data_IF_508441490720
#
_entry.id   IF_508441490720
#
_cell.length_a   1.000
_cell.length_b   1.000
_cell.length_c   1.000
_cell.angle_alpha   90.00
_cell.angle_beta   90.00
_cell.angle_gamma   90.00
#
_symmetry.space_group_name_H-M   'P 1'
#
loop_
_entity.id
_entity.type
_entity.pdbx_description
1 polymer ?
#
# COMPACT_ATOMS: atom_id res chain seq x y z
N UNK A 1 -10.87 9.18 -4.03
CA UNK A 1 -10.70 9.65 -3.01
C UNK A 1 -9.77 8.86 -2.09
N UNK A 2 -8.47 9.72 -2.02
CA UNK A 2 -7.46 9.53 -1.19
C UNK A 2 -7.72 9.26 0.49
N UNK A 3 -8.19 8.41 1.38
CA UNK A 3 -7.83 8.72 2.51
C UNK A 3 -6.43 8.55 3.05
N UNK A 4 -5.91 9.66 3.65
CA UNK A 4 -4.40 9.87 3.96
C UNK A 4 -4.92 9.80 5.03
N UNK A 5 -3.98 9.00 6.19
CA UNK A 5 -4.03 8.84 7.45
C UNK A 5 -3.50 10.29 8.71
N UNK A 6 -4.11 11.30 7.77
CA UNK A 6 -3.25 12.95 8.69
C UNK A 6 -4.39 13.57 8.37
N UNK A 7 -4.80 13.85 9.81
CA UNK A 7 -5.62 14.77 10.56
C UNK A 7 -4.35 15.50 11.69
N UNK A 8 -4.12 16.80 11.62
CA UNK A 8 -3.03 17.41 11.95
C UNK A 8 -2.39 16.94 12.93
N UNK A 9 -1.05 17.31 13.58
CA UNK A 9 -0.12 16.81 14.22
C UNK A 9 -0.21 18.08 15.21
N UNK A 10 -0.91 17.44 16.32
CA UNK A 10 -1.20 18.20 17.77
C UNK A 10 -1.26 17.29 19.01
N UNK A 11 -1.01 18.01 20.20
CA UNK A 11 -0.52 17.18 21.36
C UNK A 11 -1.95 17.06 22.06
N UNK A 12 -2.61 15.66 21.49
CA UNK A 12 -3.63 15.27 21.65
C UNK A 12 -4.49 14.66 20.71
N UNK A 13 -3.79 14.13 19.64
CA UNK A 13 -4.78 13.82 18.30
C UNK A 13 -5.14 11.89 19.03
N UNK A 14 -6.71 11.45 18.62
CA UNK A 14 -7.15 9.91 18.85
C UNK A 14 -6.69 9.93 17.26
N UNK A 15 -5.60 9.18 16.91
CA UNK A 15 -5.64 8.43 15.67
C UNK A 15 -6.62 7.88 14.91
N UNK A 16 -7.33 8.06 14.06
CA UNK A 16 -8.59 7.47 13.85
C UNK A 16 -7.98 6.55 12.96
N UNK A 17 -8.53 5.14 13.54
CA UNK A 17 -8.43 3.97 12.28
C UNK A 17 -8.79 4.27 10.91
N UNK A 18 -8.18 3.35 9.74
CA UNK A 18 -8.31 3.24 8.58
C UNK A 18 -10.28 3.19 8.47
N UNK A 19 -10.38 2.56 9.41
CA UNK A 19 -11.77 1.88 9.59
C UNK A 19 -12.90 3.08 10.14
N UNK A 20 -12.33 4.08 11.03
CA UNK A 20 -12.80 4.94 11.34
C UNK A 20 -13.01 6.22 10.10
N UNK A 21 -12.05 6.30 9.40
CA UNK A 21 -12.37 7.07 8.19
C UNK A 21 -13.02 6.53 7.10
N UNK A 22 -13.54 5.41 7.03
CA UNK A 22 -14.44 4.61 6.13
C UNK A 22 -15.81 4.68 6.73
N UNK A 23 -15.91 4.31 7.67
CA UNK A 23 -17.20 4.22 8.19
C UNK A 23 -17.80 5.79 8.34
N UNK A 24 -17.27 6.81 8.65
CA UNK A 24 -17.88 8.25 8.59
C UNK A 24 -17.62 8.80 6.62
N UNK A 25 -16.82 8.30 5.37
CA UNK A 25 -16.44 8.99 4.41
C UNK A 25 -17.05 7.95 3.05
N UNK A 26 -16.92 6.80 3.60
CA UNK A 26 -16.91 5.70 2.69
C UNK A 26 -17.59 4.46 3.03
N UNK A 27 -19.09 4.79 3.42
CA UNK A 27 -19.82 3.50 3.78
C UNK A 27 -19.94 1.86 3.16
N UNK A 28 -19.70 2.69 1.52
CA UNK A 28 -19.87 1.37 0.65
C UNK A 28 -18.36 0.28 0.93
N UNK A 29 -17.47 0.93 1.39
CA UNK A 29 -16.16 0.11 1.42
C UNK A 29 -16.10 -0.17 2.81
N UNK A 30 -15.22 -1.81 2.97
CA UNK A 30 -15.19 -2.52 4.09
C UNK A 30 -13.48 -2.72 4.36
N UNK A 31 -12.82 -2.52 5.20
CA UNK A 31 -11.10 -3.12 5.51
C UNK A 31 -11.02 -4.66 5.42
N UNK A 32 -10.23 -5.40 4.25
CA UNK A 32 -10.48 -6.38 4.01
C UNK A 32 -9.29 -7.62 4.04
N UNK A 33 -8.11 -6.56 4.20
CA UNK A 33 -6.47 -7.04 5.01
C UNK A 33 -6.50 -5.96 5.17
N UNK A 34 -5.72 -6.13 6.23
CA UNK A 34 -4.16 -4.99 7.47
C UNK A 34 -3.06 -6.13 6.93
N UNK A 35 -2.20 -5.41 6.83
CA UNK A 35 -0.77 -6.03 7.12
C UNK A 35 0.15 -4.83 7.98
N UNK A 36 0.82 -5.10 8.58
CA UNK A 36 2.23 -4.22 9.28
C UNK A 36 3.49 -4.42 9.37
N UNK A 37 4.37 -3.65 8.61
CA UNK A 37 5.31 -4.23 9.07
C UNK A 37 6.24 -3.21 9.83
N UNK A 38 6.49 -4.15 11.30
CA UNK A 38 7.11 -3.28 12.29
C UNK A 38 8.69 -3.05 12.01
N UNK A 39 9.22 -2.16 11.98
CA UNK A 39 10.74 -1.81 11.87
C UNK A 39 11.37 -0.93 13.41
N UNK A 40 12.08 -1.10 13.30
CA UNK A 40 12.79 -0.44 14.62
C UNK A 40 12.35 1.14 14.94
N UNK A 41 11.86 2.18 13.37
CA UNK A 41 11.94 3.42 13.15
C UNK A 41 10.37 3.90 13.28
N UNK A 42 9.78 2.74 12.58
CA UNK A 42 8.07 3.06 12.95
C UNK A 42 7.09 1.32 12.06
N UNK A 43 5.99 1.66 12.37
CA UNK A 43 4.78 1.03 11.46
C UNK A 43 4.33 1.38 10.41
N UNK A 44 4.80 0.31 9.78
CA UNK A 44 4.31 0.63 7.73
C UNK A 44 2.83 -0.14 7.94
N UNK A 45 1.90 0.45 8.03
CA UNK A 45 1.03 -0.30 7.37
C UNK A 45 0.27 -0.20 5.83
N UNK A 46 -0.13 -2.02 5.25
CA UNK A 46 -1.01 -1.58 4.32
C UNK A 46 -2.11 -2.40 4.64
N UNK A 47 -3.47 -1.59 3.67
CA UNK A 47 -4.35 -1.84 3.49
C UNK A 47 -4.98 -2.17 2.39
N UNK A 48 -5.76 -3.23 2.27
CA UNK A 48 -6.72 -3.73 0.95
C UNK A 48 -8.03 -3.36 1.61
N UNK A 49 -8.52 -2.16 1.26
CA UNK A 49 -10.00 -2.01 1.19
C UNK A 49 -10.70 -2.33 -0.15
N UNK A 50 -12.21 -2.65 0.56
CA UNK A 50 -13.29 -3.08 -0.78
C UNK A 50 -14.55 -2.66 -1.02
N UNK A 51 -15.16 -2.41 -1.97
CA UNK A 51 -16.27 -2.20 -2.15
C UNK A 51 -16.93 -3.25 -2.40
N UNK A 52 -18.56 -2.89 -1.42
CA UNK A 52 -19.52 -3.70 -1.25
C UNK A 52 -20.18 -4.46 -2.38
N UNK A 53 -20.29 -3.86 -3.25
CA UNK A 53 -21.08 -3.53 -4.30
C UNK A 53 -20.23 -4.01 -5.66
N UNK A 54 -18.98 -3.23 -6.23
CA UNK A 54 -18.39 -3.78 -7.76
C UNK A 54 -17.48 -4.95 -7.22
N UNK A 55 -16.80 -4.85 -5.66
CA UNK A 55 -15.90 -6.02 -5.68
C UNK A 55 -14.22 -5.47 -5.90
N UNK A 56 -14.54 -3.93 -6.52
CA UNK A 56 -13.05 -3.35 -6.82
C UNK A 56 -12.59 -2.92 -5.30
N UNK A 57 -11.28 -2.97 -5.16
CA UNK A 57 -10.12 -2.94 -4.18
C UNK A 57 -9.67 -1.56 -4.35
N UNK A 58 -8.90 -1.14 -3.51
CA UNK A 58 -8.01 -0.25 -3.23
C UNK A 58 -6.77 -0.76 -1.77
N UNK A 59 -5.97 -0.87 -2.78
CA UNK A 59 -4.31 -1.31 -2.10
C UNK A 59 -3.70 0.10 -1.28
N UNK A 60 -4.27 0.29 -0.42
CA UNK A 60 -3.33 1.48 0.54
C UNK A 60 -2.49 1.77 1.16
N UNK A 61 -1.25 2.56 0.48
CA UNK A 61 0.03 2.16 1.28
C UNK A 61 -0.18 3.57 2.52
N UNK A 62 0.30 3.11 3.48
CA UNK A 62 0.02 4.78 4.61
C UNK A 62 1.77 5.38 4.24
N UNK A 63 1.35 6.87 4.85
CA UNK A 63 2.91 7.52 4.83
C UNK A 63 3.28 7.42 5.68
N UNK A 64 4.38 8.61 5.98
CA UNK A 64 5.01 8.48 6.77
C UNK A 64 4.54 8.88 8.24
N UNK A 65 4.65 8.39 9.32
CA UNK A 65 4.60 9.41 10.49
C UNK A 65 5.31 9.60 11.57
N UNK A 66 6.49 9.82 11.06
CA UNK A 66 7.59 10.64 11.18
C UNK A 66 8.51 11.45 10.45
N UNK A 67 8.59 12.17 11.11
CA UNK A 67 9.53 13.41 10.19
C UNK A 67 11.06 13.07 10.20
N UNK A 68 11.53 12.07 10.94
CA UNK A 68 12.49 11.44 10.48
C UNK A 68 13.05 10.60 9.46
N UNK A 69 12.27 10.25 9.21
CA UNK A 69 11.91 9.32 7.70
C UNK A 69 12.01 10.06 6.64
N UNK A 70 11.65 10.99 6.69
CA UNK A 70 12.07 12.07 5.86
C UNK A 70 13.64 12.30 5.34
N UNK A 71 14.56 12.05 6.12
CA UNK A 71 15.66 12.54 6.26
C UNK A 71 16.17 11.27 5.62
N UNK A 72 15.61 10.12 6.13
CA UNK A 72 16.50 8.21 4.90
C UNK A 72 15.64 8.79 3.43
N UNK A 73 14.43 9.15 2.89
CA UNK A 73 14.19 9.37 2.19
C UNK A 73 14.44 10.63 1.37
N UNK A 74 16.01 11.02 1.63
CA UNK A 74 16.56 12.19 1.11
C UNK A 74 17.77 10.92 0.55
N UNK A 75 18.34 9.64 0.21
CA UNK A 75 18.78 9.48 -0.33
C UNK A 75 18.79 9.26 -2.01
N UNK A 76 19.49 10.82 -2.29
CA UNK A 76 18.80 10.75 -3.85
C UNK A 76 18.96 10.41 -5.00
N UNK A 77 19.63 9.23 -4.72
CA UNK A 77 20.46 8.33 -6.19
C UNK A 77 19.21 7.63 -6.49
N UNK A 78 19.12 7.02 -7.86
CA UNK A 78 18.21 6.39 -8.77
C UNK A 78 18.85 5.43 -8.32
N UNK A 79 17.83 4.31 -8.38
CA UNK A 79 18.65 2.70 -8.49
C UNK A 79 17.25 1.99 -9.92
N UNK A 80 17.90 1.15 -9.99
CA UNK A 80 17.19 -0.46 -10.39
C UNK A 80 15.84 -0.67 -9.79
N UNK A 81 14.27 -0.55 -10.04
CA UNK A 81 13.42 -1.42 -9.69
C UNK A 81 12.65 -2.29 -10.23
N UNK A 82 11.89 -3.56 -10.57
CA UNK A 82 11.05 -4.01 -11.49
C UNK A 82 11.54 -3.65 -13.01
N UNK A 83 12.52 -3.31 -13.82
CA UNK A 83 12.90 -3.64 -14.30
C UNK A 83 13.23 -1.59 -15.27
N UNK A 84 12.99 -1.08 -14.33
CA UNK A 84 12.91 0.33 -14.44
C UNK A 84 14.20 0.52 -14.00
N UNK A 85 15.03 1.97 -14.45
CA UNK A 85 16.16 2.77 -13.96
C UNK A 85 15.68 3.74 -13.23
N UNK A 86 16.58 4.74 -12.82
CA UNK A 86 16.56 5.87 -11.92
C UNK A 86 15.42 5.72 -10.63
N UNK A 87 14.80 4.78 -10.19
CA UNK A 87 13.46 5.01 -9.38
C UNK A 87 14.52 4.86 -8.03
N UNK A 88 13.65 6.10 -7.10
CA UNK A 88 14.63 6.77 -5.87
C UNK A 88 14.50 5.62 -4.63
N UNK A 89 16.20 5.23 -4.17
CA UNK A 89 16.58 4.36 -3.43
C UNK A 89 15.74 3.95 -2.47
N UNK A 90 15.15 5.44 -1.55
CA UNK A 90 14.38 4.83 -0.64
C UNK A 90 13.25 4.52 -0.38
N UNK A 91 12.35 5.10 -1.76
CA UNK A 91 11.04 4.42 -1.54
C UNK A 91 11.28 3.03 -2.50
N UNK A 92 12.13 3.31 -3.06
CA UNK A 92 12.70 1.65 -3.59
C UNK A 92 12.93 0.32 -2.64
N UNK A 93 13.81 0.82 -1.87
CA UNK A 93 13.93 -0.19 -0.88
C UNK A 93 12.64 -0.54 0.75
N UNK A 94 12.51 0.69 0.65
CA UNK A 94 11.14 0.41 1.34
C UNK A 94 10.04 -0.52 1.04
N UNK A 95 9.15 0.06 -0.48
CA UNK A 95 8.90 -1.07 -0.89
C UNK A 95 8.84 -2.08 -1.20
N UNK A 96 10.65 -2.32 -1.59
CA UNK A 96 10.91 -4.48 -1.57
C UNK A 96 10.80 -4.80 -0.06
N UNK A 97 11.27 -4.10 1.02
CA UNK A 97 10.66 -4.44 1.77
C UNK A 97 9.11 -5.41 2.35
N UNK A 98 8.45 -4.04 2.05
CA UNK A 98 7.03 -4.21 2.57
C UNK A 98 6.24 -5.12 1.44
N UNK A 99 6.70 -5.31 0.40
CA UNK A 99 6.25 -6.54 -0.72
C UNK A 99 6.94 -8.19 -0.32
N UNK A 100 8.22 -7.96 0.01
CA UNK A 100 8.81 -9.31 0.49
C UNK A 100 7.87 -9.81 1.98
N UNK A 101 7.39 -8.92 3.00
CA UNK A 101 7.10 -9.24 4.23
C UNK A 101 5.34 -9.53 4.01
N UNK A 102 4.93 -8.67 3.15
CA UNK A 102 3.55 -8.64 3.24
C UNK A 102 2.65 -9.14 1.65
N UNK A 103 3.40 -9.34 0.96
CA UNK A 103 2.61 -10.13 -0.15
C UNK A 103 2.08 -11.81 -0.22
N UNK A 104 3.00 -12.04 0.45
CA UNK A 104 2.40 -13.46 0.56
C UNK A 104 1.29 -13.80 1.32
N UNK A 105 0.86 -13.08 2.13
CA UNK A 105 -0.38 -12.73 2.91
C UNK A 105 -1.45 -11.61 1.67
N UNK A 106 -1.07 -10.63 1.32
CA UNK A 106 -2.12 -9.73 0.67
C UNK A 106 -2.37 -10.33 -0.82
N UNK A 107 -1.65 -11.41 -1.50
CA UNK A 107 -2.17 -11.84 -2.61
C UNK A 107 -3.47 -12.35 -3.13
N UNK A 108 -3.27 -13.57 -2.02
CA UNK A 108 -4.55 -14.27 -2.05
C UNK A 108 -6.00 -13.23 -1.75
N UNK A 109 -5.91 -12.06 -1.48
CA UNK A 109 -6.84 -11.06 -0.71
C UNK A 109 -7.13 -10.21 -2.33
N UNK A 110 -6.02 -10.03 -2.74
CA UNK A 110 -5.90 -9.15 -3.94
C UNK A 110 -6.05 -9.71 -5.54
N UNK A 111 -6.29 -11.35 -5.41
CA UNK A 111 -6.71 -11.69 -6.73
C UNK A 111 -8.39 -12.22 -6.23
N UNK A 112 -8.70 -11.80 -5.66
CA UNK A 112 -10.70 -11.36 -5.15
C UNK A 112 -11.03 -10.40 -5.28
N UNK A 113 -10.31 -9.24 -5.88
CA UNK A 113 -10.65 -8.20 -6.43
C UNK A 113 -11.18 -8.08 -7.70
N UNK A 114 -12.08 -7.64 -8.20
CA UNK A 114 -12.70 -7.16 -9.43
C UNK A 114 -11.39 -6.33 -10.03
N UNK A 115 -11.43 -5.16 -9.72
CA UNK A 115 -10.22 -3.98 -10.01
C UNK A 115 -9.28 -3.83 -8.87
N UNK A 116 -7.88 -3.70 -9.11
CA UNK A 116 -6.97 -3.06 -7.42
C UNK A 116 -7.35 -1.32 -8.39
N UNK A 117 -7.21 -0.63 -7.45
CA UNK A 117 -6.63 0.67 -7.39
C UNK A 117 -5.46 0.82 -6.04
N UNK A 118 -4.43 1.70 -6.59
CA UNK A 118 -3.50 1.41 -5.35
C UNK A 118 -3.40 3.29 -5.23
N UNK A 119 -3.30 3.46 -3.84
CA UNK A 119 -3.07 5.07 -3.70
C UNK A 119 -2.56 4.99 -2.39
N UNK A 120 -1.98 5.97 -1.77
CA UNK A 120 -1.28 6.65 -0.92
C UNK A 120 -0.68 8.27 -0.66
N UNK A 121 -0.62 8.84 0.46
CA UNK A 121 -0.71 10.09 0.65
C UNK A 121 1.40 10.13 1.20
N UNK A 122 1.79 11.24 0.61
CA UNK A 122 3.17 11.57 0.92
C UNK A 122 4.03 10.37 0.02
N UNK A 123 4.75 9.93 1.21
CA UNK A 123 5.42 9.03 0.79
C UNK A 123 4.70 7.56 0.20
N UNK A 124 3.70 7.38 1.08
CA UNK A 124 2.73 6.24 0.30
C UNK A 124 1.94 6.44 -0.84
N UNK A 125 1.90 7.54 -1.50
CA UNK A 125 1.83 8.09 -3.11
C UNK A 125 3.11 7.60 -3.82
N UNK A 126 4.03 7.94 -3.52
CA UNK A 126 5.46 7.44 -4.19
C UNK A 126 5.50 5.91 -3.81
N UNK A 127 5.56 4.88 -3.01
CA UNK A 127 4.74 3.91 -3.01
C UNK A 127 4.00 3.53 -3.68
N UNK A 128 2.93 3.94 -4.04
CA UNK A 128 1.77 3.49 -5.01
C UNK A 128 1.90 3.33 -6.19
N UNK A 129 2.97 4.79 -6.61
CA UNK A 129 3.04 5.09 -8.34
C UNK A 129 4.46 4.16 -8.57
N UNK A 130 5.25 3.82 -7.69
CA UNK A 130 6.06 2.50 -7.94
C UNK A 130 5.83 1.08 -8.57
N UNK A 131 5.21 0.95 -7.10
CA UNK A 131 4.00 -0.51 -7.10
C UNK A 131 3.27 0.11 -8.82
N UNK A 132 2.34 0.56 -8.92
CA UNK A 132 1.30 0.34 -9.97
C UNK A 132 2.54 0.36 -11.18
N UNK A 133 3.37 0.88 -11.04
CA UNK A 133 4.68 0.92 -12.41
C UNK A 133 4.82 -0.52 -12.20
N UNK A 134 5.33 -1.41 -11.91
CA UNK A 134 5.78 -2.43 -12.10
C UNK A 134 4.72 -3.60 -11.75
N UNK A 135 3.39 -3.57 -11.23
CA UNK A 135 2.97 -4.38 -11.56
C UNK A 135 2.07 -4.51 -12.86
N UNK A 136 1.84 -3.71 -13.14
CA UNK A 136 1.26 -3.11 -14.88
C UNK A 136 2.59 -3.23 -16.14
N UNK A 137 3.92 -3.49 -15.78
CA UNK A 137 4.77 -3.83 -16.51
C UNK A 137 5.00 -5.48 -17.27
N UNK A 138 4.12 -6.22 -17.24
CA UNK A 138 4.27 -7.50 -17.52
C UNK A 138 6.11 -8.00 -17.75
N UNK A 139 6.88 -7.31 -16.52
CA UNK A 139 8.30 -7.71 -16.53
C UNK A 139 8.64 -9.40 -15.44
N UNK A 140 7.66 -10.36 -16.53
CA UNK A 140 7.87 -11.64 -15.74
C UNK A 140 9.11 -12.29 -15.26
N UNK A 141 10.23 -11.89 -15.79
CA UNK A 141 11.86 -12.50 -15.70
C UNK A 141 12.15 -11.61 -14.48
N UNK A 142 11.36 -10.51 -14.10
CA UNK A 142 12.09 -9.71 -12.90
C UNK A 142 11.82 -10.31 -12.00
N UNK A 143 12.96 -10.18 -10.87
CA UNK A 143 12.58 -10.60 -9.75
C UNK A 143 11.42 -9.87 -8.87
N UNK A 144 11.87 -8.54 -8.83
CA UNK A 144 11.04 -7.24 -8.08
C UNK A 144 9.04 -7.36 -8.45
N UNK A 145 9.45 -7.59 -9.46
CA UNK A 145 7.94 -8.46 -10.73
C UNK A 145 7.42 -9.61 -9.84
N UNK A 146 8.16 -10.36 -10.17
CA UNK A 146 7.41 -12.00 -9.36
C UNK A 146 6.95 -11.52 -7.77
N UNK A 147 8.16 -10.47 -7.20
CA UNK A 147 7.28 -10.38 -5.81
C UNK A 147 6.49 -9.22 -5.36
N UNK A 148 5.96 -9.02 -6.33
CA UNK A 148 4.40 -7.99 -5.81
C UNK A 148 3.66 -8.45 -7.08
N UNK A 149 3.77 -9.41 -8.01
CA UNK A 149 2.51 -9.85 -8.96
C UNK A 149 1.55 -10.74 -7.99
N UNK A 150 0.05 -10.88 -8.35
CA UNK A 150 -0.92 -12.01 -8.11
C UNK A 150 -1.56 -12.13 -9.47
N UNK A 151 -1.97 -13.44 -9.40
CA UNK A 151 -3.12 -14.00 -10.29
C UNK A 151 -4.18 -14.02 -9.94
N UNK A 152 -4.83 -13.00 -10.71
CA UNK A 152 -6.65 -12.92 -10.55
C UNK A 152 -7.02 -14.13 -10.62
N UNK A 153 -8.18 -14.07 -9.52
CA UNK A 153 -9.36 -15.37 -9.55
C UNK A 153 -10.58 -14.92 -9.77
N UNK A 154 -11.83 -15.29 -9.98
CA UNK A 154 -12.50 -14.99 -9.64
C UNK A 154 -13.24 -14.13 -8.35
N UNK A 155 -13.60 -13.04 -8.96
CA UNK A 155 -13.86 -11.55 -8.15
C UNK A 155 -15.05 -12.32 -6.85
N UNK A 156 -14.51 -12.06 -5.58
CA UNK A 156 -15.18 -12.52 -4.41
C UNK A 156 -15.36 -11.49 -3.06
N UNK A 157 -16.47 -11.66 -2.76
CA UNK A 157 -16.89 -10.22 -1.49
C UNK A 157 -16.27 -10.92 -0.21
N UNK A 158 -14.90 -10.41 0.45
CA UNK A 158 -14.20 -10.59 1.55
C UNK A 158 -14.87 -10.72 2.45
N UNK A 159 -14.55 -10.79 4.08
CA UNK A 159 -15.14 -10.58 4.73
C UNK A 159 -14.21 -9.78 5.68
N UNK A 160 -14.57 -8.48 6.30
CA UNK A 160 -14.11 -7.26 7.13
C UNK A 160 -12.99 -7.97 8.00
N UNK A 161 -12.09 -7.45 7.92
CA UNK A 161 -11.16 -7.80 9.33
C UNK A 161 -11.37 -6.91 10.35
N UNK A 162 -11.05 -7.54 11.59
CA UNK A 162 -11.12 -6.90 12.81
C UNK A 162 -9.80 -6.65 13.56
#
# INVERSE_FOLDING_TARGET
MAFGAYDEQGPGYNEKTMRQQLAAHAEDFKVVAQEVLKTVEANDNIFIVQDKNSLDCVLVFEGTSSPLELQTSLKQFGTGYCGFTDVHAGYRDKLSMLMKYTMPKLRPKLAKCELVSVTGNSQGGALADIFSACANSRRVTDLDYRQQMWVKRTPESMPEVH
#
